data_IF_555745648140
#
_entry.id   IF_555745648140
#
_cell.length_a   1.000
_cell.length_b   1.000
_cell.length_c   1.000
_cell.angle_alpha   90.00
_cell.angle_beta   90.00
_cell.angle_gamma   90.00
#
_symmetry.space_group_name_H-M   'P 1'
#
loop_
_entity.id
_entity.type
_entity.pdbx_description
1 polymer ?
#
# COMPACT_ATOMS: atom_id res chain seq x y z
N UNK A 1 -66.51 20.74 -8.52
CA UNK A 1 -65.47 20.31 -7.52
C UNK A 1 -65.08 21.60 -6.75
N UNK A 2 -65.10 21.62 -5.61
CA UNK A 2 -64.42 23.04 -4.94
C UNK A 2 -62.78 22.93 -4.90
N UNK A 3 -62.16 24.01 -6.16
CA UNK A 3 -61.12 24.37 -5.90
C UNK A 3 -60.46 24.11 -4.72
N UNK A 4 -60.65 24.50 -3.37
CA UNK A 4 -60.07 24.51 -2.41
C UNK A 4 -59.77 22.45 -1.84
N UNK A 5 -61.14 21.82 -2.01
CA UNK A 5 -61.00 20.49 -1.89
C UNK A 5 -59.76 19.69 -3.04
N UNK A 6 -59.34 20.13 -4.14
CA UNK A 6 -58.83 20.11 -4.83
C UNK A 6 -56.67 20.40 -4.71
N UNK A 7 -56.98 21.23 -4.27
CA UNK A 7 -55.57 22.29 -3.61
C UNK A 7 -55.11 20.47 -2.20
N UNK A 8 -56.07 20.36 -1.40
CA UNK A 8 -56.03 19.58 -0.27
C UNK A 8 -55.39 18.57 -0.55
N UNK A 9 -56.18 17.80 -1.08
CA UNK A 9 -55.53 16.45 -2.21
C UNK A 9 -54.36 16.23 -3.10
N UNK A 10 -53.76 17.38 -3.39
CA UNK A 10 -52.71 17.33 -3.99
C UNK A 10 -51.28 17.81 -2.82
N UNK A 11 -51.66 18.49 -2.15
CA UNK A 11 -50.79 18.70 -0.91
C UNK A 11 -50.75 17.28 -0.12
N UNK A 12 -51.83 16.33 0.18
CA UNK A 12 -51.56 15.31 0.73
C UNK A 12 -50.96 14.30 -0.13
N UNK A 13 -51.11 14.15 -1.43
CA UNK A 13 -50.32 13.48 -1.97
C UNK A 13 -48.72 13.44 -2.07
N UNK A 14 -48.49 15.20 -2.38
CA UNK A 14 -47.25 15.37 -2.26
C UNK A 14 -46.27 15.16 -1.36
N UNK A 15 -47.09 15.23 0.07
CA UNK A 15 -46.50 14.40 1.45
C UNK A 15 -46.36 13.54 1.52
N UNK A 16 -47.17 12.13 0.91
CA UNK A 16 -47.31 11.00 0.95
C UNK A 16 -46.04 10.90 -0.23
N UNK A 17 -45.43 11.27 -1.13
CA UNK A 17 -44.62 10.85 -2.10
C UNK A 17 -42.82 11.90 -0.86
N UNK A 18 -42.93 12.07 -0.57
CA UNK A 18 -41.76 13.15 0.25
C UNK A 18 -41.50 12.29 1.26
N UNK A 19 -42.51 11.73 1.98
CA UNK A 19 -42.29 10.37 3.39
C UNK A 19 -41.38 9.55 2.64
N UNK A 20 -42.19 8.90 0.99
CA UNK A 20 -41.75 7.69 0.68
C UNK A 20 -40.39 7.77 0.20
N UNK A 21 -39.59 9.23 -0.70
CA UNK A 21 -38.46 9.54 -0.71
C UNK A 21 -37.30 9.63 0.29
N UNK A 22 -38.05 10.15 1.86
CA UNK A 22 -37.04 10.26 3.02
C UNK A 22 -36.62 8.81 2.85
N UNK A 23 -37.40 7.99 3.18
CA UNK A 23 -37.51 6.48 3.76
C UNK A 23 -36.41 6.00 2.89
N UNK A 24 -36.64 5.93 1.10
CA UNK A 24 -36.05 5.15 0.60
C UNK A 24 -34.88 6.01 0.52
N UNK A 25 -34.42 7.29 0.66
CA UNK A 25 -33.04 7.99 1.10
C UNK A 25 -32.18 7.36 2.43
N UNK A 26 -32.77 7.08 3.23
CA UNK A 26 -32.68 6.49 4.89
C UNK A 26 -31.77 5.15 4.38
N UNK A 27 -32.91 4.15 4.10
CA UNK A 27 -32.61 3.28 3.65
C UNK A 27 -31.37 3.22 2.92
N UNK A 28 -30.97 3.33 1.52
CA UNK A 28 -30.39 3.41 0.45
C UNK A 28 -28.67 3.70 1.56
N UNK A 29 -28.70 4.82 2.35
CA UNK A 29 -27.98 5.37 2.97
C UNK A 29 -27.26 4.15 3.81
N UNK A 30 -28.17 3.39 5.00
CA UNK A 30 -28.16 2.62 5.67
C UNK A 30 -26.97 1.45 4.79
N UNK A 31 -27.45 0.61 3.80
CA UNK A 31 -26.67 -0.45 2.33
C UNK A 31 -25.24 0.60 2.29
N UNK A 32 -25.43 1.81 1.83
CA UNK A 32 -23.61 2.07 1.45
C UNK A 32 -22.92 2.08 2.33
N UNK A 33 -23.43 2.59 4.12
CA UNK A 33 -22.34 2.18 5.22
C UNK A 33 -21.93 1.59 5.41
N UNK A 34 -22.68 0.01 5.27
CA UNK A 34 -22.37 -1.48 5.52
C UNK A 34 -21.32 -1.87 4.09
N UNK A 35 -22.06 -1.14 2.96
CA UNK A 35 -21.10 -1.53 1.64
C UNK A 35 -19.59 -0.80 2.09
N UNK A 36 -20.05 0.44 2.62
CA UNK A 36 -18.41 0.62 2.78
C UNK A 36 -17.42 -0.19 3.82
N UNK A 37 -18.03 -0.22 4.69
CA UNK A 37 -17.34 -1.29 5.64
C UNK A 37 -16.60 -2.30 5.27
N UNK A 38 -17.73 -3.09 4.96
CA UNK A 38 -17.05 -4.47 4.32
C UNK A 38 -15.80 -3.99 2.75
N UNK A 39 -16.37 -3.14 2.11
CA UNK A 39 -14.87 -2.98 1.60
C UNK A 39 -13.02 -2.65 2.42
N UNK A 40 -13.81 -1.99 3.59
CA UNK A 40 -12.67 -1.47 4.10
C UNK A 40 -11.83 -2.93 4.90
N UNK A 41 -12.64 -3.56 5.14
CA UNK A 41 -12.45 -4.67 5.95
C UNK A 41 -11.88 -5.92 4.68
N UNK A 42 -12.28 -5.63 3.48
CA UNK A 42 -11.82 -6.31 2.56
C UNK A 42 -10.66 -5.43 2.03
N UNK A 43 -9.85 -4.16 2.36
CA UNK A 43 -8.61 -3.95 2.28
C UNK A 43 -7.80 -4.24 3.33
N UNK A 44 -8.32 -4.18 4.62
CA UNK A 44 -7.18 -4.09 5.96
C UNK A 44 -7.10 -5.61 5.40
N UNK A 45 -7.85 -6.87 5.08
CA UNK A 45 -7.15 -8.15 4.81
C UNK A 45 -6.21 -8.19 3.70
N UNK A 46 -6.51 -7.70 2.77
CA UNK A 46 -5.54 -7.75 1.72
C UNK A 46 -4.24 -7.05 1.81
N UNK A 47 -4.46 -5.69 2.77
CA UNK A 47 -2.86 -5.39 3.21
C UNK A 47 -2.12 -6.04 3.96
N UNK A 48 -2.89 -7.11 4.77
CA UNK A 48 -2.23 -8.08 5.75
C UNK A 48 -1.47 -9.05 5.28
N UNK A 49 -2.57 -9.60 4.27
CA UNK A 49 -1.75 -10.45 3.29
C UNK A 49 -0.47 -10.28 2.63
N UNK A 50 -0.39 -8.78 1.90
CA UNK A 50 0.26 -8.63 1.04
C UNK A 50 1.78 -8.03 1.70
N UNK A 51 1.93 -7.08 2.69
CA UNK A 51 2.75 -6.55 3.50
C UNK A 51 3.77 -7.94 3.93
N UNK A 52 3.35 -9.10 4.19
CA UNK A 52 4.42 -10.26 3.89
C UNK A 52 5.09 -10.66 2.93
N UNK A 53 4.56 -10.83 1.95
CA UNK A 53 5.10 -10.93 0.21
C UNK A 53 5.73 -9.86 0.23
N UNK A 54 6.15 -8.80 0.25
CA UNK A 54 6.62 -7.71 -0.04
C UNK A 54 7.70 -7.92 0.99
N UNK A 55 7.67 -8.21 1.96
CA UNK A 55 8.45 -8.31 3.13
C UNK A 55 9.67 -9.76 2.89
N UNK A 56 9.05 -10.67 2.33
CA UNK A 56 9.70 -12.00 1.74
C UNK A 56 10.19 -11.56 0.57
N UNK A 57 10.00 -10.87 -0.36
CA UNK A 57 10.71 -10.55 -1.54
C UNK A 57 12.09 -9.72 -1.24
N UNK A 58 11.93 -8.99 -0.63
CA UNK A 58 12.80 -7.86 -0.16
C UNK A 58 14.00 -8.81 1.02
N UNK A 59 13.53 -9.74 1.80
CA UNK A 59 14.35 -10.56 2.45
C UNK A 59 15.07 -11.75 1.38
N UNK A 60 14.51 -12.05 0.50
CA UNK A 60 14.92 -13.06 -0.70
C UNK A 60 16.29 -12.12 -1.26
N UNK A 61 15.77 -10.96 -2.04
CA UNK A 61 16.92 -10.10 -3.10
C UNK A 61 18.21 -9.24 -1.66
N UNK A 62 17.54 -9.38 -0.19
CA UNK A 62 18.80 -8.97 0.47
C UNK A 62 19.78 -10.13 0.67
N UNK A 63 19.16 -11.31 0.76
CA UNK A 63 19.99 -12.71 0.60
C UNK A 63 20.86 -13.05 -0.81
N UNK A 64 20.22 -12.75 -2.26
CA UNK A 64 21.18 -12.82 -3.14
C UNK A 64 22.35 -11.55 -3.32
N UNK A 65 22.06 -10.97 -2.74
CA UNK A 65 23.01 -9.76 -2.90
C UNK A 65 23.92 -9.44 -2.03
N UNK A 66 23.83 -10.32 -0.80
CA UNK A 66 24.86 -10.72 0.08
C UNK A 66 26.28 -11.05 -0.30
N UNK A 67 26.34 -12.02 -1.35
CA UNK A 67 27.33 -12.75 -1.59
C UNK A 67 28.14 -11.31 -2.67
N UNK A 68 27.77 -10.91 -3.59
CA UNK A 68 28.02 -9.40 -3.94
C UNK A 68 28.53 -8.60 -2.81
N UNK A 69 28.09 -8.20 -1.60
CA UNK A 69 28.02 -7.40 -0.39
C UNK A 69 29.57 -7.91 0.15
N UNK A 70 29.79 -8.86 0.30
CA UNK A 70 30.68 -9.98 0.76
C UNK A 70 31.86 -9.85 0.02
N UNK A 71 32.06 -9.92 -1.59
CA UNK A 71 32.97 -9.77 -2.40
C UNK A 71 33.69 -8.61 -2.44
N UNK A 72 32.51 -7.14 -2.45
CA UNK A 72 33.32 -5.82 -2.45
C UNK A 72 33.86 -5.57 -1.03
N UNK A 73 33.22 -6.19 0.47
CA UNK A 73 33.47 -5.98 1.49
C UNK A 73 35.54 -6.68 1.59
N UNK A 74 35.53 -7.89 1.13
CA UNK A 74 36.83 -8.49 0.95
C UNK A 74 37.50 -8.08 -0.07
N UNK A 75 37.35 -7.25 -1.06
CA UNK A 75 38.01 -6.28 -1.73
C UNK A 75 38.64 -5.23 -1.37
N UNK A 76 37.53 -4.26 -0.42
CA UNK A 76 38.24 -3.29 0.35
C UNK A 76 38.83 -3.80 1.43
N UNK A 77 38.63 -4.57 2.21
CA UNK A 77 39.47 -4.74 3.34
C UNK A 77 41.36 -5.11 2.56
N UNK A 78 40.99 -6.16 1.48
CA UNK A 78 42.54 -6.72 0.68
C UNK A 78 43.29 -5.02 0.78
N UNK A 79 42.72 -3.90 0.08
CA UNK A 79 42.99 -2.69 -0.11
C UNK A 79 43.48 -1.87 1.07
N UNK A 80 42.46 -2.04 2.21
CA UNK A 80 42.90 -1.38 3.02
C UNK A 80 44.38 -2.21 3.69
N UNK A 81 44.06 -3.33 3.77
CA UNK A 81 45.62 -4.02 4.90
C UNK A 81 47.29 -3.63 4.00
N UNK A 82 46.61 -3.53 2.54
CA UNK A 82 47.81 -3.37 1.94
C UNK A 82 48.60 -2.16 1.84
N UNK A 83 47.72 -1.34 2.11
CA UNK A 83 47.76 0.42 2.36
C UNK A 83 48.52 0.49 3.90
N UNK A 84 47.83 -0.43 4.71
CA UNK A 84 48.10 -0.47 6.22
C UNK A 84 49.71 -0.63 6.36
N UNK A 85 50.16 -2.25 5.42
CA UNK A 85 51.51 -2.66 5.81
C UNK A 85 52.51 -1.58 4.50
N UNK A 86 51.98 -0.98 4.24
CA UNK A 86 53.17 0.27 2.95
C UNK A 86 53.77 -0.98 1.69
N UNK A 87 52.81 -2.31 1.47
CA UNK A 87 53.22 -2.49 0.44
C UNK A 87 52.31 -2.24 -1.07
N UNK A 88 53.42 -1.43 -1.17
CA UNK A 88 53.28 -0.74 -3.18
C UNK A 88 52.56 -2.35 -3.92
N UNK A 89 53.84 -3.28 -4.26
CA UNK A 89 53.15 -4.46 -5.11
C UNK A 89 51.71 -4.81 -4.82
N UNK A 90 51.70 -5.34 -3.18
CA UNK A 90 49.93 -5.50 -2.65
C UNK A 90 48.94 -5.02 -3.33
N UNK A 91 49.76 -3.67 -3.18
CA UNK A 91 48.35 -2.63 -3.18
C UNK A 91 47.84 -2.40 -4.20
N UNK A 92 48.61 -2.48 -5.71
CA UNK A 92 48.45 -2.28 -6.68
C UNK A 92 47.48 -3.81 -7.60
N UNK A 93 47.64 -5.08 -6.99
CA UNK A 93 47.13 -6.13 -6.77
C UNK A 93 45.81 -6.15 -6.45
N UNK A 94 45.71 -5.52 -5.20
CA UNK A 94 44.27 -5.67 -4.15
C UNK A 94 43.50 -4.06 -4.84
N UNK A 95 43.64 -3.33 -5.46
CA UNK A 95 43.19 -2.42 -6.38
C UNK A 95 42.61 -2.41 -7.72
N UNK A 96 43.66 -3.60 -8.47
CA UNK A 96 43.13 -4.31 -9.75
C UNK A 96 41.68 -5.47 -9.08
N UNK A 97 41.81 -5.75 -8.37
CA UNK A 97 40.87 -6.89 -7.80
C UNK A 97 39.55 -5.83 -7.53
N UNK A 98 39.21 -4.82 -6.95
CA UNK A 98 38.16 -4.17 -6.94
C UNK A 98 37.78 -2.98 -8.02
N UNK A 99 38.50 -3.15 -9.03
CA UNK A 99 38.16 -2.48 -10.11
C UNK A 99 37.54 -3.43 -11.21
N UNK A 100 37.45 -4.46 -11.03
CA UNK A 100 36.64 -5.54 -11.74
C UNK A 100 35.21 -5.78 -11.22
#
# INVERSE_FOLDING_TARGET
MNPIAIILLIVAVLLVIYGIVIYNRLVNLKHNVGMSWSNIDVLLKQRHDELPKLVEVCKQYMGYERGTLEAVMQARRGVADAQQRADVPALGAAESQLRR
#
